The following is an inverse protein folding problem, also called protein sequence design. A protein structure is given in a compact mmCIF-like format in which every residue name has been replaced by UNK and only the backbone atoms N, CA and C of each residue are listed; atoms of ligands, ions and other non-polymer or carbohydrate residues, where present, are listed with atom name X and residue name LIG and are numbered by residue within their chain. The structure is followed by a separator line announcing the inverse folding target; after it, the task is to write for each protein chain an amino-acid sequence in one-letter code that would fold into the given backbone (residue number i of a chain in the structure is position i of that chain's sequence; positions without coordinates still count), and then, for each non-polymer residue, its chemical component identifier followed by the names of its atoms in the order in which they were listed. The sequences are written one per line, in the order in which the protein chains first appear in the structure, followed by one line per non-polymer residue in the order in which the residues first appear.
data_IF_124398028182
#
_entry.id   IF_124398028182
#
_cell.length_a   1.000
_cell.length_b   1.000
_cell.length_c   1.000
_cell.angle_alpha   90.00
_cell.angle_beta   90.00
_cell.angle_gamma   90.00
#
_symmetry.space_group_name_H-M   'P 1'
#
loop_
_entity.id
_entity.type
_entity.pdbx_description
1 polymer ?
#
# COMPACT_ATOMS: atom_id res chain seq x y z
N UNK A 1 -31.75 -17.94 -57.37
CA UNK A 1 -31.96 -16.94 -56.11
C UNK A 1 -31.02 -17.88 -55.14
N UNK A 2 -30.00 -16.54 -54.54
CA UNK A 2 -28.84 -17.19 -53.46
C UNK A 2 -29.23 -16.64 -52.21
N UNK A 3 -29.32 -17.33 -51.44
CA UNK A 3 -29.61 -16.25 -49.92
C UNK A 3 -28.24 -16.28 -49.72
N UNK A 4 -28.00 -15.36 -49.16
CA UNK A 4 -26.97 -14.56 -48.62
C UNK A 4 -27.01 -15.17 -47.08
N UNK A 5 -25.99 -15.94 -46.52
CA UNK A 5 -25.77 -16.17 -44.93
C UNK A 5 -25.43 -14.62 -44.37
N UNK A 6 -25.45 -14.27 -43.32
CA UNK A 6 -25.24 -13.17 -42.71
C UNK A 6 -23.81 -13.50 -41.60
N UNK A 7 -22.84 -13.08 -41.33
CA UNK A 7 -21.51 -13.08 -40.27
C UNK A 7 -21.10 -12.21 -39.80
N UNK A 8 -21.63 -11.95 -38.86
CA UNK A 8 -21.52 -10.71 -37.81
C UNK A 8 -20.56 -11.09 -36.87
N UNK A 9 -19.14 -11.06 -37.13
CA UNK A 9 -17.95 -11.34 -36.10
C UNK A 9 -18.14 -10.44 -35.05
N UNK A 10 -18.24 -10.67 -33.84
CA UNK A 10 -18.18 -9.86 -32.53
C UNK A 10 -16.89 -10.24 -32.01
N UNK A 11 -16.00 -8.97 -32.54
CA UNK A 11 -14.46 -8.45 -31.64
C UNK A 11 -14.78 -8.82 -30.00
N UNK A 12 -14.89 -9.38 -29.19
CA UNK A 12 -14.48 -9.51 -27.92
C UNK A 12 -13.60 -8.72 -27.64
N UNK A 13 -13.71 -7.47 -27.26
CA UNK A 13 -12.52 -6.60 -26.31
C UNK A 13 -12.51 -7.26 -24.79
N UNK A 14 -11.08 -7.94 -24.82
CA UNK A 14 -10.64 -8.09 -23.83
C UNK A 14 -10.41 -7.12 -22.84
N UNK A 15 -10.81 -6.53 -21.67
CA UNK A 15 -10.42 -5.29 -20.68
C UNK A 15 -9.80 -6.09 -19.16
N UNK A 16 -8.79 -7.08 -19.32
CA UNK A 16 -8.25 -7.51 -18.09
C UNK A 16 -7.88 -6.46 -17.22
N UNK A 17 -6.72 -5.55 -17.84
CA UNK A 17 -5.91 -4.60 -17.24
C UNK A 17 -6.27 -3.81 -16.24
N UNK A 18 -7.69 -3.08 -16.29
CA UNK A 18 -8.42 -2.06 -15.27
C UNK A 18 -8.93 -2.93 -14.39
N UNK A 19 -9.08 -3.95 -14.81
CA UNK A 19 -10.12 -4.58 -13.25
C UNK A 19 -9.08 -5.44 -12.48
N UNK A 20 -7.66 -5.68 -12.75
CA UNK A 20 -6.96 -6.33 -12.25
C UNK A 20 -6.23 -5.20 -10.92
N UNK A 21 -5.78 -4.19 -11.71
CA UNK A 21 -5.46 -2.90 -11.34
C UNK A 21 -6.60 -2.72 -9.64
N UNK A 22 -7.39 -2.25 -10.04
CA UNK A 22 -8.69 -2.25 -9.37
C UNK A 22 -8.77 -3.42 -7.90
N UNK A 23 -8.41 -4.91 -8.49
CA UNK A 23 -8.32 -5.41 -7.29
C UNK A 23 -7.18 -5.14 -6.45
N UNK A 24 -5.99 -5.53 -7.33
CA UNK A 24 -4.58 -4.71 -6.10
C UNK A 24 -4.66 -3.74 -5.67
N UNK A 25 -5.24 -2.42 -5.95
CA UNK A 25 -5.64 -1.51 -5.18
C UNK A 25 -6.51 -1.92 -4.15
N UNK A 26 -7.38 -2.64 -3.82
CA UNK A 26 -8.16 -3.14 -2.48
C UNK A 26 -7.60 -3.94 -2.14
N UNK A 27 -6.69 -4.99 -2.67
CA UNK A 27 -5.63 -5.60 -1.77
C UNK A 27 -4.91 -5.21 -1.12
N UNK A 28 -3.75 -4.33 -1.49
CA UNK A 28 -2.79 -2.91 -0.99
C UNK A 28 -3.76 -2.48 0.38
N UNK A 29 -4.76 -1.90 0.09
CA UNK A 29 -5.77 -1.29 1.34
C UNK A 29 -5.86 -1.72 2.26
N UNK A 30 -6.27 -3.40 2.23
CA UNK A 30 -6.41 -4.47 2.89
C UNK A 30 -5.41 -5.11 3.94
N UNK A 31 -4.25 -5.15 2.69
CA UNK A 31 -2.88 -5.85 3.29
C UNK A 31 -2.51 -4.66 4.52
N UNK A 32 -2.28 -3.33 4.14
CA UNK A 32 -2.20 -2.25 4.87
C UNK A 32 -2.84 -1.83 6.51
N UNK A 33 -4.05 -2.15 6.37
CA UNK A 33 -5.29 -2.51 7.34
C UNK A 33 -4.45 -3.29 8.22
N UNK A 34 -4.49 -4.85 7.64
CA UNK A 34 -4.81 -5.88 8.22
C UNK A 34 -2.87 -6.15 9.34
N UNK A 35 -1.95 -5.61 8.52
CA UNK A 35 -0.46 -5.78 9.03
C UNK A 35 -0.20 -4.32 9.58
N UNK A 36 0.19 -3.35 9.10
CA UNK A 36 0.13 -1.98 9.85
C UNK A 36 -0.96 -1.59 10.59
N UNK A 37 -1.59 -1.06 10.46
CA UNK A 37 -2.53 -0.24 11.06
C UNK A 37 -3.01 -1.66 12.19
N UNK A 38 -3.30 -3.04 11.94
CA UNK A 38 -3.65 -3.85 13.04
C UNK A 38 -2.48 -3.93 14.03
N UNK A 39 -1.42 -4.10 13.78
CA UNK A 39 -0.25 -3.88 14.79
C UNK A 39 0.51 -2.72 15.27
N UNK A 40 -0.09 -1.75 14.94
CA UNK A 40 0.62 -0.29 15.71
C UNK A 40 1.41 0.18 16.63
N UNK A 41 0.18 -0.60 17.60
CA UNK A 41 0.50 -0.23 18.73
C UNK A 41 1.61 -1.17 19.85
N UNK A 42 1.95 -2.39 18.77
CA UNK A 42 3.14 -3.73 19.52
C UNK A 42 3.48 -3.99 18.22
N UNK A 43 4.79 -3.14 17.41
CA UNK A 43 4.84 -3.74 15.89
C UNK A 43 5.53 -5.21 16.08
N UNK A 44 6.16 -5.69 17.19
CA UNK A 44 6.61 -7.26 17.01
C UNK A 44 5.25 -7.98 17.10
N UNK A 45 4.51 -8.01 17.19
CA UNK A 45 3.41 -8.89 17.08
C UNK A 45 3.22 -9.32 15.64
N UNK A 46 3.56 -8.38 14.82
CA UNK A 46 3.45 -8.47 13.04
C UNK A 46 4.70 -9.80 12.83
N UNK A 47 5.89 -9.18 13.13
CA UNK A 47 7.06 -10.12 13.45
C UNK A 47 6.42 -11.74 13.48
N UNK A 48 6.38 -12.16 14.61
CA UNK A 48 5.66 -13.29 15.48
C UNK A 48 4.52 -13.48 14.82
N UNK A 49 4.17 -13.12 14.25
CA UNK A 49 2.79 -13.32 12.98
C UNK A 49 3.29 -13.96 11.76
N UNK A 50 4.35 -13.35 10.99
CA UNK A 50 4.60 -13.87 10.07
C UNK A 50 6.06 -15.20 10.36
N UNK A 51 6.95 -15.01 11.49
CA UNK A 51 7.41 -16.29 11.85
C UNK A 51 6.63 -17.32 12.62
N UNK A 52 5.23 -17.32 12.76
CA UNK A 52 4.40 -18.37 13.25
C UNK A 52 3.59 -18.72 11.73
N UNK A 53 3.38 -17.80 10.65
CA UNK A 53 3.37 -18.54 9.64
C UNK A 53 4.20 -18.80 8.31
N UNK A 54 4.95 -19.01 8.76
CA UNK A 54 6.75 -19.51 8.41
C UNK A 54 6.72 -18.87 7.10
N UNK A 55 6.34 -17.34 6.94
CA UNK A 55 6.16 -16.74 6.16
C UNK A 55 7.87 -16.46 5.50
N UNK A 56 8.09 -16.65 4.40
CA UNK A 56 9.84 -16.27 3.84
C UNK A 56 10.21 -14.99 3.87
N UNK A 57 11.37 -14.44 4.52
CA UNK A 57 12.23 -13.14 4.85
C UNK A 57 12.67 -12.72 3.20
N UNK A 58 12.71 -11.77 3.12
CA UNK A 58 12.90 -11.17 2.03
C UNK A 58 14.93 -11.30 2.33
N UNK A 59 16.00 -11.79 1.16
CA UNK A 59 17.01 -11.25 1.66
C UNK A 59 17.50 -10.24 1.93
N UNK A 60 18.33 -9.86 2.79
CA UNK A 60 19.21 -8.27 3.19
C UNK A 60 19.20 -7.62 1.86
N UNK A 61 19.82 -8.00 0.97
CA UNK A 61 19.94 -7.41 -0.54
C UNK A 61 18.72 -6.94 -0.92
N UNK A 62 17.46 -7.29 -0.80
CA UNK A 62 16.37 -6.50 -1.41
C UNK A 62 15.63 -6.24 -0.59
N UNK A 63 15.54 -6.82 0.62
CA UNK A 63 14.79 -5.50 1.98
C UNK A 63 15.33 -4.73 1.90
N UNK A 64 16.69 -4.04 1.96
CA UNK A 64 17.16 -3.21 2.25
C UNK A 64 16.33 -1.50 1.25
N UNK A 65 15.81 -2.30 0.16
CA UNK A 65 15.23 -0.92 -0.62
C UNK A 65 13.68 -0.60 0.03
N UNK A 66 12.77 -2.01 0.53
CA UNK A 66 11.71 -1.83 1.20
C UNK A 66 12.04 -0.86 2.74
N UNK A 67 13.00 -1.33 3.23
CA UNK A 67 13.92 -1.27 4.62
C UNK A 67 14.02 0.88 4.43
N UNK A 68 13.91 1.20 3.48
CA UNK A 68 15.06 2.53 3.44
C UNK A 68 16.28 2.55 3.88
N UNK A 69 16.77 1.13 3.74
CA UNK A 69 18.69 1.38 4.12
C UNK A 69 18.60 1.05 5.90
N UNK A 70 17.68 1.17 6.30
CA UNK A 70 17.57 0.73 7.73
C UNK A 70 17.10 -0.70 8.46
N UNK A 71 17.75 -0.95 9.30
CA UNK A 71 17.49 -1.95 9.78
C UNK A 71 15.97 -2.89 10.08
N UNK A 72 15.68 -3.96 10.06
CA UNK A 72 14.23 -4.96 10.23
C UNK A 72 14.14 -6.02 8.89
N UNK A 73 12.72 -6.10 8.93
CA UNK A 73 12.42 -7.49 7.84
C UNK A 73 11.53 -7.03 6.78
N UNK A 74 11.87 -7.41 5.90
CA UNK A 74 10.28 -7.52 5.11
C UNK A 74 10.02 -8.53 4.81
N UNK A 75 8.86 -9.02 3.84
CA UNK A 75 8.15 -9.94 3.80
C UNK A 75 7.65 -10.00 2.71
N UNK A 76 7.38 -10.71 1.16
CA UNK A 76 6.94 -10.56 -0.03
C UNK A 76 5.84 -11.31 0.16
N UNK A 77 4.43 -10.62 -0.28
CA UNK A 77 2.96 -10.55 0.12
C UNK A 77 2.60 -11.29 -1.27
N UNK A 78 1.44 -12.29 -1.59
CA UNK A 78 1.03 -12.47 -2.62
C UNK A 78 -0.78 -11.99 -2.78
N UNK A 79 -0.89 -11.36 -3.60
CA UNK A 79 -2.02 -10.66 -3.94
C UNK A 79 -2.82 -11.25 -5.04
N UNK A 80 -3.82 -10.34 -5.52
CA UNK A 80 -5.26 -11.06 -6.86
C UNK A 80 -3.93 -10.88 -8.12
N UNK A 81 -4.37 -11.76 -9.27
CA UNK A 81 -3.56 -11.83 -10.08
C UNK A 81 -1.89 -12.19 -10.06
N UNK A 82 -1.24 -11.16 -10.80
CA UNK A 82 0.01 -11.07 -10.55
C UNK A 82 0.64 -10.27 -9.57
N UNK A 83 0.00 -9.87 -9.02
CA UNK A 83 0.01 -8.19 -8.13
C UNK A 83 1.23 -8.59 -7.13
N UNK A 84 2.66 -8.02 -7.06
CA UNK A 84 2.94 -8.35 -5.72
C UNK A 84 3.32 -7.15 -5.66
N UNK A 85 3.52 -7.59 -3.77
CA UNK A 85 3.07 -6.95 -2.54
C UNK A 85 4.49 -7.14 -1.60
N UNK A 86 4.82 -6.12 -0.81
CA UNK A 86 6.08 -6.43 0.45
C UNK A 86 5.31 -5.72 1.34
N UNK A 87 5.22 -6.31 2.69
CA UNK A 87 5.51 -5.75 4.18
C UNK A 87 6.68 -5.41 4.24
N UNK A 88 6.81 -4.72 5.01
CA UNK A 88 8.44 -4.16 5.92
C UNK A 88 7.88 -3.57 7.24
N UNK A 89 8.76 -4.01 8.56
CA UNK A 89 9.30 -3.73 9.79
C UNK A 89 9.96 -3.59 10.14
N UNK A 90 10.10 -1.63 10.08
CA UNK A 90 12.07 -1.33 10.75
C UNK A 90 11.92 -1.33 12.40
N UNK A 91 12.90 -1.91 12.80
CA UNK A 91 13.19 -1.95 14.32
C UNK A 91 12.84 -0.80 15.24
N UNK A 92 12.69 0.44 14.01
CA UNK A 92 12.05 1.59 14.84
C UNK A 92 10.90 2.03 14.77
N UNK A 93 10.21 0.38 14.12
CA UNK A 93 8.64 0.39 14.87
C UNK A 93 8.03 1.17 13.54
N UNK A 94 8.66 1.78 12.31
CA UNK A 94 7.79 2.19 11.22
C UNK A 94 7.45 0.74 10.05
N UNK A 95 6.10 0.54 10.15
CA UNK A 95 5.39 -0.57 9.04
C UNK A 95 5.04 -0.13 7.66
N UNK A 96 5.83 -0.55 6.73
CA UNK A 96 5.32 -0.16 5.54
C UNK A 96 4.58 -1.45 4.62
N UNK A 97 3.85 -1.00 3.69
CA UNK A 97 3.57 -1.59 2.69
C UNK A 97 3.36 -1.66 1.32
N UNK A 98 3.96 -1.77 0.33
CA UNK A 98 4.36 -1.82 -1.22
C UNK A 98 3.78 -2.48 -2.27
N UNK A 99 3.32 -1.85 -2.95
CA UNK A 99 2.76 -2.57 -4.51
C UNK A 99 3.67 -2.35 -5.60
N UNK A 100 4.11 -3.07 -6.11
CA UNK A 100 4.66 -2.79 -7.93
C UNK A 100 3.59 -2.22 -8.98
N UNK A 101 2.24 -2.86 -8.46
CA UNK A 101 1.35 -2.39 -9.38
C UNK A 101 -0.10 -2.15 -8.73
N UNK A 102 -1.01 -0.98 -8.95
CA UNK A 102 -2.17 -0.68 -8.00
C UNK A 102 -2.67 0.85 -9.03
N UNK A 103 -3.73 1.01 -8.99
CA UNK A 103 -4.09 1.89 -9.62
C UNK A 103 -4.31 2.92 -8.51
N UNK A 104 -3.77 4.17 -8.95
CA UNK A 104 -3.58 4.99 -7.86
C UNK A 104 -4.79 5.96 -7.29
N UNK A 105 -5.89 6.21 -8.26
CA UNK A 105 -7.00 6.48 -7.90
C UNK A 105 -7.73 5.92 -6.69
N UNK A 106 -7.79 4.55 -6.70
CA UNK A 106 -8.33 3.30 -6.21
C UNK A 106 -7.78 3.35 -4.93
N UNK A 107 -6.40 3.34 -4.69
CA UNK A 107 -5.36 3.22 -3.51
C UNK A 107 -5.60 4.14 -2.75
N UNK A 108 -5.79 5.46 -3.45
CA UNK A 108 -5.73 7.29 -2.33
C UNK A 108 -7.17 6.97 -1.91
N UNK A 109 -8.25 6.82 -2.81
CA UNK A 109 -9.39 6.86 -2.26
C UNK A 109 -9.64 5.78 -0.62
N UNK A 110 -9.04 4.43 -0.67
CA UNK A 110 -9.17 3.37 0.13
C UNK A 110 -8.24 3.92 0.89
N UNK A 111 -7.46 4.26 1.43
CA UNK A 111 -6.12 4.63 2.43
C UNK A 111 -7.26 5.97 2.84
N UNK A 112 -7.53 7.10 2.26
CA UNK A 112 -8.12 8.18 2.78
C UNK A 112 -9.60 7.24 3.67
N UNK A 113 -10.04 6.49 3.40
CA UNK A 113 -11.38 6.22 3.73
C UNK A 113 -10.52 5.12 5.28
N UNK A 114 -9.70 4.69 5.40
CA UNK A 114 -8.90 3.95 6.39
C UNK A 114 -8.77 4.94 7.66
N UNK A 115 -7.41 5.92 7.20
CA UNK A 115 -7.21 7.04 7.95
C UNK A 115 -7.85 8.11 8.39
N UNK A 116 -9.12 8.50 7.73
CA UNK A 116 -9.65 9.48 7.98
C UNK A 116 -10.67 9.42 9.69
N UNK A 117 -10.57 8.17 9.39
CA UNK A 117 -11.89 8.27 10.77
C UNK A 117 -10.86 7.03 11.59
N UNK A 118 -10.66 7.61 12.63
CA UNK A 118 -9.79 7.32 13.82
C UNK A 118 -10.48 6.67 15.37
N UNK A 119 -10.15 5.15 15.75
CA UNK A 119 -10.88 5.03 16.70
C UNK A 119 -10.85 6.08 18.27
N UNK A 120 -12.11 5.95 19.49
CA UNK A 120 -11.74 6.47 19.92
C UNK A 120 -10.99 6.35 21.48
N UNK A 121 -9.65 7.05 22.07
CA UNK A 121 -9.82 8.47 22.18
C UNK A 121 -9.16 9.17 21.26
N UNK A 122 -8.30 8.44 20.06
CA UNK A 122 -7.81 9.12 19.21
C UNK A 122 -8.41 10.41 18.09
N UNK A 123 -7.98 10.98 17.56
CA UNK A 123 -8.94 12.08 16.47
C UNK A 123 -7.96 12.09 15.42
N UNK A 124 -8.81 11.58 14.36
CA UNK A 124 -7.79 11.94 13.25
C UNK A 124 -7.81 13.13 12.29
N UNK A 125 -6.78 13.98 11.52
CA UNK A 125 -6.56 14.93 11.01
C UNK A 125 -5.25 14.78 9.48
N UNK A 126 -5.62 15.74 8.56
CA UNK A 126 -5.45 15.85 7.36
C UNK A 126 -3.87 15.97 7.67
N UNK A 127 -2.25 15.94 7.32
CA UNK A 127 -1.29 16.38 7.52
C UNK A 127 -1.09 16.95 6.18
N UNK A 128 -0.65 16.07 5.07
CA UNK A 128 -0.08 16.91 4.05
C UNK A 128 -0.56 16.21 2.44
N UNK A 129 -0.78 16.94 1.47
CA UNK A 129 -1.28 16.52 0.07
C UNK A 129 -0.72 17.14 -0.87
N UNK A 130 0.35 16.42 -1.32
CA UNK A 130 1.34 17.24 -2.08
C UNK A 130 1.71 16.09 -3.22
N UNK A 131 2.10 17.25 -4.43
CA UNK A 131 2.50 16.48 -5.62
C UNK A 131 3.87 16.91 -5.98
N UNK A 132 4.63 16.04 -6.15
CA UNK A 132 5.89 15.85 -6.72
C UNK A 132 6.36 15.24 -8.17
N UNK A 133 7.83 15.51 -8.49
CA UNK A 133 8.44 14.37 -9.91
C UNK A 133 9.28 13.65 -8.94
N UNK A 134 9.51 12.18 -8.78
CA UNK A 134 10.34 11.02 -9.34
C UNK A 134 10.97 10.99 -10.15
N UNK A 135 12.08 10.21 -10.62
CA UNK A 135 13.10 9.94 -11.80
C UNK A 135 12.34 9.37 -12.38
N UNK A 136 11.36 8.38 -12.24
CA UNK A 136 10.07 7.87 -12.82
C UNK A 136 9.03 8.43 -13.11
N UNK A 137 9.00 9.39 -12.84
CA UNK A 137 7.46 10.22 -13.19
C UNK A 137 6.86 10.85 -11.92
N UNK A 138 5.61 11.68 -12.45
CA UNK A 138 4.55 12.06 -11.41
C UNK A 138 4.35 10.84 -9.82
N UNK A 139 4.40 11.45 -9.07
CA UNK A 139 4.05 11.12 -7.58
C UNK A 139 3.14 12.35 -6.70
N UNK A 140 2.32 11.28 -6.29
CA UNK A 140 0.99 12.10 -5.14
C UNK A 140 1.28 11.55 -3.46
N UNK A 141 1.90 12.32 -2.61
CA UNK A 141 2.06 11.83 -1.35
C UNK A 141 0.92 12.77 -0.43
N UNK A 142 -0.13 11.82 0.34
CA UNK A 142 -1.07 12.27 1.10
C UNK A 142 -0.34 11.75 2.38
N UNK A 143 -0.22 12.69 3.88
CA UNK A 143 -0.57 11.94 5.24
C UNK A 143 -1.37 12.41 6.43
N UNK A 144 -1.95 12.04 7.17
CA UNK A 144 -2.80 11.79 8.15
C UNK A 144 -2.48 11.33 9.17
N UNK A 145 -2.61 11.98 10.35
CA UNK A 145 -2.16 11.56 11.73
C UNK A 145 -3.36 11.83 12.62
N UNK A 146 -3.29 10.34 13.50
CA UNK A 146 -3.94 10.17 14.42
C UNK A 146 -3.11 10.23 16.25
N UNK A 147 -3.96 11.19 16.94
CA UNK A 147 -3.09 11.34 17.52
C UNK A 147 -4.45 11.82 18.96
N UNK A 148 -4.14 12.02 20.24
CA UNK A 148 -4.83 11.90 21.36
C UNK A 148 -4.14 13.64 22.29
N UNK A 149 -5.08 14.48 22.86
CA UNK A 149 -5.13 15.48 23.54
C UNK A 149 -4.12 15.15 23.88
N UNK A 150 -3.01 15.81 24.33
CA UNK A 150 -2.07 15.86 25.84
C UNK A 150 -0.94 15.13 25.59
N UNK A 151 -1.07 14.29 24.36
CA UNK A 151 -0.06 13.27 23.97
C UNK A 151 1.00 14.32 23.25
N UNK A 152 2.32 13.69 23.44
CA UNK A 152 3.14 14.44 23.16
C UNK A 152 3.96 13.81 21.36
N UNK A 153 3.31 12.80 21.20
CA UNK A 153 3.03 11.83 19.80
C UNK A 153 2.35 11.59 19.17
N UNK A 154 2.09 11.16 18.05
CA UNK A 154 0.93 10.84 17.47
C UNK A 154 1.74 9.73 15.87
N UNK A 155 0.31 8.54 15.89
CA UNK A 155 0.56 8.26 14.50
C UNK A 155 0.84 8.72 13.45
N UNK A 156 1.63 8.82 12.75
CA UNK A 156 1.84 9.45 10.80
C UNK A 156 1.68 7.88 10.13
N UNK A 157 0.38 8.30 9.45
CA UNK A 157 0.08 7.37 8.48
C UNK A 157 0.99 8.07 6.72
N UNK A 158 1.64 7.55 6.02
CA UNK A 158 1.79 8.30 4.72
C UNK A 158 1.38 7.69 3.37
N UNK A 159 1.08 8.04 2.10
CA UNK A 159 0.97 7.14 1.29
C UNK A 159 1.24 7.99 0.04
N UNK A 160 2.24 7.21 -0.53
CA UNK A 160 3.17 8.26 -1.67
C UNK A 160 2.11 6.69 -3.43
N UNK A 161 1.93 7.56 -4.10
CA UNK A 161 1.57 6.70 -5.09
C UNK A 161 2.68 7.43 -6.86
N UNK A 162 2.16 6.79 -7.34
CA UNK A 162 2.91 6.79 -8.65
C UNK A 162 2.36 6.52 -9.88
N UNK A 163 1.80 7.18 -10.80
CA UNK A 163 1.25 7.33 -12.15
C UNK A 163 1.92 6.53 -13.02
N UNK A 164 3.37 6.15 -12.92
CA UNK A 164 4.21 5.83 -13.97
C UNK A 164 4.09 4.50 -14.00
N UNK A 165 3.93 3.56 -15.21
CA UNK A 165 3.61 2.14 -14.97
C UNK A 165 5.08 1.92 -15.08
N UNK A 166 6.35 2.05 -15.18
CA UNK A 166 7.80 1.59 -15.27
C UNK A 166 8.16 2.17 -13.57
N UNK A 167 7.72 2.69 -12.99
CA UNK A 167 7.66 2.91 -11.52
C UNK A 167 7.87 1.63 -10.75
N UNK A 168 9.20 1.33 -10.26
CA UNK A 168 9.35 -0.05 -9.52
C UNK A 168 8.08 0.27 -8.21
N UNK A 169 7.76 0.93 -7.65
CA UNK A 169 6.42 0.67 -6.65
C UNK A 169 5.81 1.47 -7.40
N UNK A 170 4.22 1.28 -7.53
CA UNK A 170 2.91 2.36 -7.70
C UNK A 170 2.54 2.68 -6.37
N UNK A 171 2.61 2.10 -5.41
CA UNK A 171 1.87 2.47 -4.17
C UNK A 171 2.90 2.22 -2.40
N UNK A 172 3.25 3.35 -1.78
CA UNK A 172 3.87 2.91 -0.84
C UNK A 172 3.23 3.52 0.48
N UNK A 173 2.38 3.06 1.55
CA UNK A 173 2.14 3.21 2.56
C UNK A 173 2.68 2.74 3.69
N UNK A 174 2.89 3.70 4.72
CA UNK A 174 3.28 3.72 6.14
C UNK A 174 2.92 4.15 7.58
N UNK A 175 3.03 3.51 8.21
CA UNK A 175 2.68 3.78 9.58
C UNK A 175 3.40 3.87 10.86
N UNK A 176 3.99 4.94 11.60
CA UNK A 176 4.69 5.09 12.11
C UNK A 176 4.39 6.19 13.23
N UNK A 177 5.62 6.18 14.92
CA UNK A 177 4.95 7.01 16.10
C UNK A 177 6.30 7.92 15.48
N UNK A 178 5.37 9.25 15.44
CA UNK A 178 6.20 10.45 15.45
C UNK A 178 6.01 11.35 16.33
N UNK A 179 6.78 12.56 16.88
CA UNK A 179 6.68 13.70 17.67
C UNK A 179 5.77 14.39 17.02
N UNK A 180 4.83 15.16 18.23
CA UNK A 180 4.20 16.73 17.13
C UNK A 180 5.22 17.73 17.48
#
# INVERSE_FOLDING_TARGET
MRILSIGFALLLVTAPALAQDGDAAAFFVKLYAETCMKHYSKPDTLKAEFEAAKTPELPASTAGFFLGGMPGKAWPQRGPGQGRFVVSLRDDGICAVFAQHADDVAVEKGFRNLVSTSPPPLTAAADKDEHAMSPTGPIHTLSYTWSRPGDSSELLFTLTTAVSPDAPVQAMASLGLTRK
#
